data_IF_311314754830
#
_entry.id   IF_311314754830
#
_cell.length_a   1.000
_cell.length_b   1.000
_cell.length_c   1.000
_cell.angle_alpha   90.00
_cell.angle_beta   90.00
_cell.angle_gamma   90.00
#
_symmetry.space_group_name_H-M   'P 1'
#
loop_
_entity.id
_entity.type
_entity.pdbx_description
1 polymer ?
#
# COMPACT_ATOMS: atom_id res chain seq x y z
N UNK A 1 -16.39 0.39 -17.63
CA UNK A 1 -15.20 -0.71 -17.46
C UNK A 1 -16.00 -1.78 -17.81
N UNK A 2 -16.90 -1.99 -17.87
CA UNK A 2 -17.71 -3.58 -18.87
C UNK A 2 -17.39 -3.43 -20.03
N UNK A 3 -17.00 -2.60 -20.76
CA UNK A 3 -16.46 -2.79 -22.15
C UNK A 3 -14.60 -3.74 -22.25
N UNK A 4 -14.10 -2.97 -21.28
CA UNK A 4 -12.60 -3.59 -21.07
C UNK A 4 -12.80 -4.81 -20.90
N UNK A 5 -13.85 -5.19 -19.75
CA UNK A 5 -14.11 -6.62 -19.09
C UNK A 5 -14.26 -7.99 -20.38
N UNK A 6 -14.99 -7.43 -21.52
CA UNK A 6 -15.57 -8.67 -22.05
C UNK A 6 -14.19 -8.34 -23.51
N UNK A 7 -13.70 -7.09 -23.73
CA UNK A 7 -12.25 -7.65 -24.72
C UNK A 7 -11.17 -8.62 -23.79
N UNK A 8 -10.78 -8.57 -22.12
CA UNK A 8 -10.53 -9.23 -21.74
C UNK A 8 -10.73 -10.99 -21.73
N UNK A 9 -12.22 -10.84 -21.41
CA UNK A 9 -12.81 -12.01 -21.17
C UNK A 9 -12.91 -12.76 -23.08
N UNK A 10 -13.02 -12.02 -23.86
CA UNK A 10 -12.88 -12.59 -25.49
C UNK A 10 -11.36 -13.44 -25.06
N UNK A 11 -10.31 -12.47 -25.06
CA UNK A 11 -8.59 -12.84 -24.80
C UNK A 11 -8.24 -14.01 -24.02
N UNK A 12 -9.33 -14.46 -22.95
CA UNK A 12 -8.92 -15.34 -21.92
C UNK A 12 -9.81 -16.57 -22.66
N UNK A 13 -11.19 -16.62 -23.06
CA UNK A 13 -11.90 -17.39 -23.32
C UNK A 13 -11.95 -18.50 -24.11
N UNK A 14 -11.05 -17.39 -25.48
CA UNK A 14 -11.06 -18.22 -26.77
C UNK A 14 -9.72 -18.88 -26.75
N UNK A 15 -9.18 -19.86 -27.79
CA UNK A 15 -8.03 -20.67 -27.66
C UNK A 15 -7.10 -19.81 -28.76
N UNK A 16 -8.05 -19.50 -29.77
CA UNK A 16 -6.61 -18.99 -30.40
C UNK A 16 -6.37 -17.67 -29.82
N UNK A 17 -7.03 -16.21 -29.61
CA UNK A 17 -6.59 -15.39 -29.24
C UNK A 17 -6.09 -15.64 -27.88
N UNK A 18 -5.46 -16.72 -27.18
CA UNK A 18 -5.05 -16.63 -25.35
C UNK A 18 -3.79 -17.22 -26.34
N UNK A 19 -3.41 -17.60 -27.32
CA UNK A 19 -2.10 -19.03 -27.78
C UNK A 19 -1.59 -17.42 -28.07
N UNK A 20 -2.00 -16.95 -29.39
CA UNK A 20 -1.06 -15.82 -30.47
C UNK A 20 -0.70 -14.89 -28.78
N UNK A 21 -1.62 -14.47 -27.54
CA UNK A 21 -1.20 -13.35 -26.67
C UNK A 21 0.06 -14.19 -26.17
N UNK A 22 0.29 -15.56 -25.56
CA UNK A 22 0.88 -16.18 -25.50
C UNK A 22 2.13 -16.14 -25.93
N UNK A 23 1.92 -15.86 -27.58
CA UNK A 23 3.39 -16.25 -28.18
C UNK A 23 4.01 -15.30 -28.62
N UNK A 24 3.39 -13.95 -28.37
CA UNK A 24 3.63 -12.79 -28.76
C UNK A 24 4.38 -11.93 -27.39
N UNK A 25 4.51 -12.74 -25.84
CA UNK A 25 4.77 -12.25 -25.11
C UNK A 25 4.04 -11.24 -24.36
N UNK A 26 2.68 -11.24 -24.54
CA UNK A 26 1.90 -10.44 -24.01
C UNK A 26 1.06 -10.85 -22.99
N UNK A 27 0.61 -10.17 -21.37
CA UNK A 27 0.29 -10.60 -20.44
C UNK A 27 -0.62 -10.96 -20.07
N UNK A 28 -0.79 -12.19 -19.47
CA UNK A 28 -1.72 -12.82 -19.05
C UNK A 28 -3.30 -12.01 -18.90
N UNK A 29 -4.65 -11.86 -19.56
CA UNK A 29 -5.74 -11.19 -19.14
C UNK A 29 -5.67 -11.05 -17.77
N UNK A 30 -6.04 -10.04 -17.18
CA UNK A 30 -6.70 -9.72 -15.94
C UNK A 30 -8.16 -9.28 -15.36
N UNK A 31 -9.13 -10.25 -14.93
CA UNK A 31 -10.34 -9.64 -14.73
C UNK A 31 -10.55 -9.29 -12.91
N UNK A 32 -11.21 -7.98 -12.84
CA UNK A 32 -11.50 -7.21 -11.75
C UNK A 32 -12.22 -7.98 -10.53
N UNK A 33 -11.82 -8.33 -9.71
CA UNK A 33 -12.30 -9.24 -8.86
C UNK A 33 -13.06 -7.84 -7.62
N UNK A 34 -14.49 -8.81 -6.96
CA UNK A 34 -15.23 -8.07 -6.25
C UNK A 34 -14.27 -7.79 -4.60
N UNK A 35 -13.32 -8.97 -4.10
CA UNK A 35 -12.97 -8.98 -3.21
C UNK A 35 -11.14 -8.48 -3.10
N UNK A 36 -10.80 -8.13 -4.49
CA UNK A 36 -9.41 -7.74 -4.00
C UNK A 36 -9.61 -6.14 -4.36
N UNK A 37 -9.11 -5.21 -3.65
CA UNK A 37 -9.01 -3.35 -4.30
C UNK A 37 -7.55 -3.57 -4.93
N UNK A 38 -7.93 -2.56 -6.32
CA UNK A 38 -6.93 -2.02 -7.14
C UNK A 38 -7.22 -3.14 -8.29
N UNK A 39 -7.72 -4.02 -8.23
CA UNK A 39 -8.07 -5.30 -9.74
C UNK A 39 -8.43 -4.34 -10.91
N UNK A 40 -9.48 -3.49 -10.67
CA UNK A 40 -9.76 -2.93 -11.40
C UNK A 40 -8.82 -2.34 -12.21
N UNK A 41 -7.78 -1.18 -11.84
CA UNK A 41 -6.68 -0.55 -12.51
C UNK A 41 -5.61 -1.95 -12.80
N UNK A 42 -5.32 -2.79 -11.86
CA UNK A 42 -4.52 -3.84 -13.32
C UNK A 42 -5.90 -4.08 -13.91
N UNK A 43 -6.69 -4.46 -14.41
CA UNK A 43 -7.30 -4.73 -15.64
C UNK A 43 -7.20 -4.10 -16.78
N UNK A 44 -7.25 -2.29 -16.29
CA UNK A 44 -6.90 -1.34 -17.07
C UNK A 44 -5.64 -1.19 -17.82
N UNK A 45 -4.66 -1.33 -16.72
CA UNK A 45 -3.78 -1.41 -17.02
C UNK A 45 -3.23 -2.74 -18.15
N UNK A 46 -3.24 -4.06 -17.76
CA UNK A 46 -3.48 -5.15 -18.27
C UNK A 46 -3.91 -5.07 -20.14
N UNK A 47 -4.88 -4.08 -20.36
CA UNK A 47 -5.67 -3.61 -21.26
C UNK A 47 -5.00 -3.18 -22.10
N UNK A 48 -4.07 -1.63 -21.60
CA UNK A 48 -3.46 -0.64 -22.14
C UNK A 48 -2.09 -1.42 -22.33
N UNK A 49 -1.32 -2.26 -21.97
CA UNK A 49 -0.34 -3.32 -21.92
C UNK A 49 -0.21 -3.83 -23.72
N UNK A 50 -1.13 -4.98 -23.56
CA UNK A 50 -1.95 -5.72 -24.63
C UNK A 50 -2.24 -4.78 -25.92
N UNK A 51 -2.82 -3.56 -25.40
CA UNK A 51 -3.51 -3.20 -26.31
C UNK A 51 -3.33 -3.27 -28.14
N UNK A 52 -1.76 -3.00 -28.10
CA UNK A 52 -1.13 -3.43 -29.60
C UNK A 52 -1.36 -5.03 -30.43
N UNK A 53 -0.64 -6.01 -29.07
CA UNK A 53 -1.25 -7.53 -29.23
C UNK A 53 -2.43 -7.71 -29.82
N UNK A 54 -3.17 -7.08 -29.06
CA UNK A 54 -5.34 -7.43 -28.93
C UNK A 54 -5.82 -6.69 -30.65
N UNK A 55 -5.01 -5.57 -31.38
CA UNK A 55 -5.49 -5.11 -32.20
C UNK A 55 -4.75 -6.19 -33.51
N UNK A 56 -3.05 -6.35 -33.34
CA UNK A 56 -3.18 -7.31 -34.18
C UNK A 56 -3.21 -9.01 -34.72
N UNK A 57 -3.91 -9.31 -33.44
CA UNK A 57 -4.61 -10.90 -33.37
C UNK A 57 -6.30 -10.31 -33.93
N UNK A 58 -6.86 -9.23 -33.55
CA UNK A 58 -8.28 -9.04 -34.14
C UNK A 58 -7.94 -8.95 -35.47
N UNK A 59 -6.92 -7.91 -36.50
CA UNK A 59 -6.52 -8.55 -37.41
C UNK A 59 -6.77 -10.25 -38.17
N UNK A 60 -6.20 -10.72 -37.52
CA UNK A 60 -6.40 -12.44 -38.04
C UNK A 60 -8.23 -12.85 -38.21
N UNK A 61 -8.22 -13.70 -39.26
CA UNK A 61 -9.13 -14.01 -39.46
C UNK A 61 -10.02 -15.27 -38.72
N UNK A 62 -8.51 -16.02 -38.12
CA UNK A 62 -8.86 -17.45 -37.19
C UNK A 62 -9.20 -16.91 -35.60
N UNK A 63 -8.72 -15.60 -35.38
CA UNK A 63 -9.36 -14.68 -34.34
C UNK A 63 -11.37 -15.18 -34.18
N UNK A 64 -11.45 -15.46 -35.54
CA UNK A 64 -12.96 -14.88 -34.70
C UNK A 64 -13.68 -14.11 -34.09
N UNK A 65 -13.12 -12.73 -34.12
CA UNK A 65 -13.32 -11.22 -33.08
C UNK A 65 -14.61 -10.85 -33.39
N UNK A 66 -15.69 -10.59 -32.68
CA UNK A 66 -16.94 -10.29 -32.56
C UNK A 66 -17.20 -8.51 -33.15
N UNK A 67 -17.65 -8.30 -33.85
CA UNK A 67 -17.96 -6.42 -34.40
C UNK A 67 -17.67 -6.15 -32.99
N UNK A 68 -18.63 -6.47 -32.03
CA UNK A 68 -18.59 -5.32 -30.62
C UNK A 68 -17.33 -4.92 -30.51
N UNK A 69 -16.26 -6.43 -30.24
CA UNK A 69 -14.97 -6.42 -29.74
C UNK A 69 -14.10 -5.65 -30.48
N UNK A 70 -14.03 -5.64 -31.99
CA UNK A 70 -13.41 -4.96 -32.50
C UNK A 70 -13.59 -3.56 -32.68
N UNK A 71 -14.61 -2.99 -32.62
CA UNK A 71 -14.94 -1.70 -32.02
C UNK A 71 -14.41 -0.51 -31.44
N UNK A 72 -14.51 -1.98 -29.80
CA UNK A 72 -13.71 -1.59 -28.82
C UNK A 72 -12.40 -1.22 -29.05
N UNK A 73 -11.98 -2.15 -29.76
CA UNK A 73 -10.23 -2.31 -29.63
C UNK A 73 -9.90 -0.85 -31.01
N UNK A 74 -10.61 -0.79 -32.41
CA UNK A 74 -10.07 0.65 -32.70
C UNK A 74 -10.48 1.93 -32.16
N UNK A 75 -11.67 1.43 -31.29
CA UNK A 75 -11.97 3.10 -30.56
C UNK A 75 -10.35 3.91 -30.14
N UNK A 76 -10.01 4.90 -30.80
CA UNK A 76 -8.93 5.67 -30.14
C UNK A 76 -9.11 6.39 -29.01
N UNK A 77 -10.64 6.86 -28.98
CA UNK A 77 -10.75 8.08 -27.90
C UNK A 77 -11.58 6.87 -26.92
N UNK A 78 -11.54 5.92 -26.69
CA UNK A 78 -12.02 4.87 -25.91
C UNK A 78 -10.77 4.86 -25.30
N UNK A 79 -9.46 4.49 -25.66
CA UNK A 79 -7.97 4.01 -25.67
C UNK A 79 -7.67 4.92 -24.43
N UNK A 80 -7.72 6.39 -25.28
CA UNK A 80 -7.35 7.49 -24.50
C UNK A 80 -7.96 7.73 -22.94
N UNK A 81 -9.68 7.70 -23.14
CA UNK A 81 -10.17 7.89 -21.86
C UNK A 81 -9.81 6.63 -21.37
N UNK A 82 -9.38 5.47 -20.81
CA UNK A 82 -8.77 4.32 -20.12
C UNK A 82 -7.34 4.93 -19.70
N UNK A 83 -6.54 5.34 -20.51
CA UNK A 83 -5.35 6.06 -20.20
C UNK A 83 -5.42 7.02 -19.00
N UNK A 84 -6.79 8.10 -19.79
CA UNK A 84 -6.40 9.37 -18.25
C UNK A 84 -7.12 8.87 -17.22
N UNK A 85 -7.95 7.70 -16.98
CA UNK A 85 -8.61 7.14 -15.74
C UNK A 85 -7.48 6.61 -15.26
N UNK A 86 -6.67 5.90 -15.85
CA UNK A 86 -5.57 5.27 -15.35
C UNK A 86 -4.97 6.42 -14.84
N UNK A 87 -4.32 7.73 -15.47
CA UNK A 87 -3.38 8.53 -14.87
C UNK A 87 -3.93 9.33 -13.27
N UNK A 88 -5.85 9.08 -13.47
CA UNK A 88 -6.70 9.26 -11.95
C UNK A 88 -6.63 8.48 -10.96
N UNK A 89 -6.46 7.24 -11.01
CA UNK A 89 -6.26 6.56 -10.44
C UNK A 89 -4.91 5.67 -9.98
N UNK A 90 -4.00 6.08 -10.62
CA UNK A 90 -2.33 5.83 -9.92
C UNK A 90 -1.98 6.47 -8.01
N UNK A 91 -2.47 7.62 -8.36
CA UNK A 91 -2.22 8.38 -6.84
C UNK A 91 -2.97 7.24 -5.70
N UNK A 92 -4.10 6.85 -5.97
CA UNK A 92 -5.22 6.30 -5.02
C UNK A 92 -4.10 4.51 -5.45
N UNK A 93 -4.13 4.10 -6.36
CA UNK A 93 -3.28 2.77 -6.36
C UNK A 93 -2.02 2.44 -5.73
N UNK A 94 -1.37 3.56 -5.81
CA UNK A 94 -0.04 4.01 -5.24
C UNK A 94 -0.04 3.58 -4.12
N UNK A 95 -0.85 4.61 -2.89
CA UNK A 95 -1.15 4.68 -1.85
C UNK A 95 -1.84 3.28 -1.67
N UNK A 96 -2.25 2.41 -1.81
CA UNK A 96 -3.10 1.28 -1.38
C UNK A 96 -2.00 0.31 -1.42
N UNK A 97 -1.22 0.20 -2.50
CA UNK A 97 -0.20 -0.44 -2.49
C UNK A 97 1.26 -0.55 -1.65
N UNK A 98 1.13 1.08 -1.32
CA UNK A 98 2.03 1.13 -0.11
C UNK A 98 1.73 1.14 1.58
N UNK A 99 0.01 0.87 1.18
CA UNK A 99 -0.49 0.31 2.51
C UNK A 99 -0.73 -0.66 2.46
N UNK A 100 -0.73 -0.96 1.59
CA UNK A 100 -0.67 -3.15 1.81
C UNK A 100 1.01 -3.62 2.31
N UNK A 101 2.00 -2.82 2.07
CA UNK A 101 2.96 -2.46 2.81
C UNK A 101 2.76 -3.00 4.32
N UNK A 102 3.58 -3.70 5.08
CA UNK A 102 3.28 -4.38 6.87
C UNK A 102 3.34 -3.08 7.48
N UNK A 103 3.84 -2.43 7.27
CA UNK A 103 4.60 -0.83 8.01
C UNK A 103 3.39 0.64 8.03
N UNK A 104 2.87 0.87 8.81
CA UNK A 104 1.68 2.07 9.21
C UNK A 104 2.66 3.37 8.80
N UNK A 105 3.86 3.26 8.82
CA UNK A 105 4.72 4.55 8.36
C UNK A 105 4.60 5.18 6.82
N UNK A 106 4.59 3.48 5.61
CA UNK A 106 4.40 3.85 4.37
C UNK A 106 2.58 3.91 3.99
N UNK A 107 1.58 3.88 5.33
CA UNK A 107 0.06 4.67 5.37
C UNK A 107 0.08 6.11 5.43
N UNK A 108 0.92 6.48 6.25
CA UNK A 108 0.97 8.00 6.69
C UNK A 108 1.03 8.71 5.57
N UNK A 109 2.38 8.89 4.39
CA UNK A 109 2.54 9.35 3.66
C UNK A 109 1.67 9.20 2.34
N UNK A 110 1.10 8.01 2.48
CA UNK A 110 0.04 7.42 1.44
C UNK A 110 -1.44 8.15 1.53
N UNK A 111 -2.08 8.47 3.02
CA UNK A 111 -2.79 9.21 3.19
C UNK A 111 -2.73 10.54 3.06
N UNK A 112 -1.66 11.15 3.31
CA UNK A 112 -1.28 12.36 3.24
C UNK A 112 -1.00 12.82 1.67
N UNK A 113 -0.51 12.04 1.07
CA UNK A 113 -0.64 12.04 -0.78
C UNK A 113 -1.53 12.26 -1.34
N UNK A 114 -2.94 11.27 -0.53
CA UNK A 114 -4.35 11.39 -0.84
C UNK A 114 -5.36 12.06 0.10
N UNK A 115 -4.66 13.00 1.53
CA UNK A 115 -5.16 14.27 1.67
C UNK A 115 -5.68 15.25 1.19
N UNK A 116 -4.85 15.60 -0.33
CA UNK A 116 -4.82 16.22 -0.69
C UNK A 116 -5.83 16.52 -2.15
N UNK A 117 -6.66 14.95 -1.51
CA UNK A 117 -7.47 14.75 -2.37
C UNK A 117 -8.91 15.19 -1.49
N UNK A 118 -9.34 16.16 -1.38
CA UNK A 118 -10.35 16.92 -0.63
C UNK A 118 -11.55 15.84 -0.01
N UNK A 119 -11.88 14.83 -0.72
CA UNK A 119 -12.55 13.67 -0.19
C UNK A 119 -11.71 12.40 0.35
N UNK A 120 -11.26 12.34 1.25
CA UNK A 120 -10.39 10.64 1.70
C UNK A 120 -11.42 10.30 2.94
N UNK A 121 -12.00 9.43 2.11
CA UNK A 121 -13.41 8.05 2.60
C UNK A 121 -12.64 7.27 3.56
N UNK A 122 -11.05 7.84 4.20
CA UNK A 122 -10.40 7.16 5.31
C UNK A 122 -10.68 7.72 6.36
N UNK A 123 -10.79 7.02 7.45
CA UNK A 123 -10.50 7.48 8.88
C UNK A 123 -8.74 6.90 9.37
N UNK A 124 -8.22 7.96 9.74
CA UNK A 124 -6.75 7.48 9.87
C UNK A 124 -7.18 7.33 11.28
N UNK A 125 -6.25 6.38 11.58
CA UNK A 125 -5.92 6.55 13.12
C UNK A 125 -5.72 7.55 13.46
N UNK A 126 -6.26 8.49 14.57
CA UNK A 126 -6.28 10.16 14.86
C UNK A 126 -4.78 9.79 15.78
N UNK A 127 -4.31 8.96 17.00
CA UNK A 127 -3.21 9.02 17.39
C UNK A 127 -2.14 8.78 16.77
N UNK A 128 -2.15 8.28 15.88
CA UNK A 128 -0.62 7.83 14.73
C UNK A 128 -0.37 9.40 14.49
N UNK A 129 -1.36 9.92 13.23
CA UNK A 129 -0.92 10.95 12.90
C UNK A 129 -0.59 12.20 14.06
N UNK A 130 -1.24 12.36 15.55
CA UNK A 130 -0.76 13.26 15.93
C UNK A 130 1.08 13.13 16.77
N UNK A 131 1.37 11.64 16.17
CA UNK A 131 2.90 11.46 17.04
C UNK A 131 4.13 11.25 15.86
N UNK A 132 3.17 11.22 14.58
CA UNK A 132 3.89 10.48 13.61
C UNK A 132 5.11 12.04 13.10
N UNK A 133 6.29 12.10 12.75
CA UNK A 133 7.42 13.15 12.49
C UNK A 133 7.06 13.96 11.77
N UNK A 134 6.16 13.25 10.43
CA UNK A 134 5.43 14.29 9.50
C UNK A 134 4.73 14.91 10.43
N UNK A 135 3.79 14.86 11.28
CA UNK A 135 3.26 16.45 11.80
C UNK A 135 3.67 17.43 12.05
N UNK A 136 5.09 17.27 12.05
CA UNK A 136 5.98 18.41 12.51
C UNK A 136 6.16 19.22 11.74
N UNK A 137 6.31 18.65 10.16
CA UNK A 137 6.26 19.33 9.10
C UNK A 137 5.52 20.01 8.02
N UNK A 138 4.53 19.63 7.79
CA UNK A 138 3.29 19.53 7.54
C UNK A 138 2.09 20.48 8.50
N UNK A 139 2.20 20.46 9.48
CA UNK A 139 0.98 20.91 10.28
C UNK A 139 0.14 19.63 10.47
N UNK A 140 -0.96 19.23 11.30
CA UNK A 140 -2.21 18.48 11.12
C UNK A 140 -3.74 19.62 11.12
N UNK A 141 -4.41 19.06 10.50
CA UNK A 141 -5.51 19.56 9.90
C UNK A 141 -6.22 19.94 11.77
N UNK A 142 -6.94 21.02 11.81
CA UNK A 142 -6.95 21.22 13.13
C UNK A 142 -8.33 20.48 13.86
N UNK A 143 -9.46 19.35 13.22
CA UNK A 143 -9.78 18.18 13.61
C UNK A 143 -9.16 17.14 14.11
N UNK A 144 -7.66 16.70 12.92
CA UNK A 144 -7.38 15.86 13.69
C UNK A 144 -6.19 15.89 14.71
N UNK A 145 -5.96 17.20 14.77
CA UNK A 145 -5.46 17.55 15.94
C UNK A 145 -6.03 17.65 17.00
N UNK A 146 -6.95 18.21 17.74
CA UNK A 146 -7.19 18.36 18.66
C UNK A 146 -8.03 16.52 19.02
N UNK A 147 -8.80 16.20 18.26
CA UNK A 147 -8.83 14.42 18.66
C UNK A 147 -8.15 14.02 18.80
N UNK A 148 -6.53 13.81 18.10
CA UNK A 148 -5.18 13.34 18.89
C UNK A 148 -5.09 13.89 20.20
N UNK A 149 -5.03 14.89 20.23
CA UNK A 149 -4.69 15.98 21.56
C UNK A 149 -5.73 15.11 23.03
N UNK A 150 -6.85 14.95 22.92
CA UNK A 150 -7.96 14.16 23.71
C UNK A 150 -7.80 12.72 24.27
N UNK A 151 -7.23 12.24 22.90
CA UNK A 151 -7.11 10.79 22.87
C UNK A 151 -5.86 10.76 23.80
N UNK A 152 -4.68 11.40 23.55
CA UNK A 152 -3.40 11.02 24.29
C UNK A 152 -3.41 11.70 25.68
N UNK A 153 -4.41 13.00 25.90
CA UNK A 153 -4.50 13.39 27.64
C UNK A 153 -5.85 12.44 28.43
N UNK A 154 -6.48 11.37 27.16
CA UNK A 154 -7.00 10.45 28.37
C UNK A 154 -6.06 9.02 28.26
N UNK A 155 -5.19 9.16 27.64
CA UNK A 155 -3.89 7.86 28.38
C UNK A 155 -3.06 8.05 29.38
N UNK A 156 -2.64 9.51 29.53
CA UNK A 156 -1.65 9.94 29.89
C UNK A 156 -1.63 11.55 30.42
N UNK A 157 -2.13 12.92 30.73
CA UNK A 157 -2.67 14.08 31.05
C UNK A 157 -0.91 14.88 30.71
N UNK A 158 -0.02 13.98 30.94
CA UNK A 158 1.44 14.60 30.35
C UNK A 158 1.70 14.25 28.81
N UNK A 159 0.92 13.31 28.24
CA UNK A 159 0.98 13.34 26.56
C UNK A 159 0.90 14.27 25.72
N UNK A 160 0.29 14.64 26.06
CA UNK A 160 -0.64 16.39 25.34
C UNK A 160 0.47 17.11 25.40
N UNK A 161 0.99 17.42 26.64
CA UNK A 161 1.99 18.36 26.66
C UNK A 161 3.65 17.72 25.63
N UNK A 162 3.58 16.77 25.60
CA UNK A 162 4.92 16.31 24.79
C UNK A 162 4.40 16.33 23.05
N UNK A 163 3.44 16.36 22.86
CA UNK A 163 2.54 15.68 21.99
C UNK A 163 2.23 18.18 21.11
N UNK A 164 1.97 18.83 22.07
CA UNK A 164 2.34 20.51 21.49
C UNK A 164 3.63 20.57 21.52
N UNK A 165 4.20 20.05 22.02
CA UNK A 165 6.15 20.56 21.94
C UNK A 165 6.69 20.01 20.60
N UNK A 166 6.08 18.77 20.59
CA UNK A 166 6.71 18.57 18.96
C UNK A 166 6.15 18.81 17.80
N UNK A 167 5.06 19.31 17.82
CA UNK A 167 4.53 20.37 16.38
C UNK A 167 4.71 21.73 16.60
N UNK A 168 5.13 22.29 17.96
CA UNK A 168 6.15 23.47 18.13
C UNK A 168 7.53 23.19 17.73
N UNK A 169 7.74 21.82 17.24
CA UNK A 169 9.34 22.08 16.53
C UNK A 169 10.50 22.26 18.08
N UNK A 170 9.63 22.35 18.92
CA UNK A 170 10.97 22.55 20.42
C UNK A 170 12.16 21.93 20.13
N UNK A 171 12.77 22.64 19.69
CA UNK A 171 14.25 21.88 20.02
C UNK A 171 15.17 22.43 21.21
N UNK A 172 14.41 22.88 21.92
CA UNK A 172 15.07 22.55 23.63
C UNK A 172 14.64 21.46 24.25
N UNK A 173 13.79 21.03 24.03
CA UNK A 173 12.94 20.05 24.42
C UNK A 173 13.11 19.03 24.07
N UNK A 174 13.13 18.81 23.03
CA UNK A 174 13.67 17.54 22.09
C UNK A 174 15.18 17.65 21.43
N UNK A 175 15.87 16.41 21.28
CA UNK A 175 17.15 16.26 21.08
C UNK A 175 16.87 17.34 19.13
N UNK A 176 17.73 18.34 19.20
CA UNK A 176 18.08 19.10 18.29
C UNK A 176 18.67 18.40 17.03
N UNK A 177 19.57 16.80 16.86
CA UNK A 177 19.98 16.76 15.78
C UNK A 177 18.34 15.42 15.19
N UNK A 178 17.80 14.90 15.85
CA UNK A 178 16.41 14.26 15.32
C UNK A 178 15.06 14.92 14.77
N UNK A 179 15.49 16.64 15.78
CA UNK A 179 14.66 17.81 14.72
C UNK A 179 15.40 18.55 13.23
N UNK A 180 16.33 17.75 12.84
CA UNK A 180 16.71 18.52 11.54
C UNK A 180 15.91 18.03 10.78
N UNK A 181 15.59 19.34 9.71
CA UNK A 181 14.59 19.29 8.55
C UNK A 181 15.03 18.32 7.63
N UNK A 182 16.55 17.37 7.56
CA UNK A 182 16.69 16.36 6.69
C UNK A 182 16.79 14.51 7.23
N UNK A 183 16.62 14.75 8.77
CA UNK A 183 16.15 13.67 9.06
C UNK A 183 14.42 13.49 9.02
N UNK A 184 14.10 14.69 9.40
CA UNK A 184 12.47 14.49 9.14
C UNK A 184 11.77 14.34 7.62
N UNK A 185 13.16 14.40 6.77
CA UNK A 185 12.50 14.41 5.11
C UNK A 185 12.68 13.24 4.75
N UNK A 186 13.04 12.37 5.42
CA UNK A 186 13.35 11.05 5.52
C UNK A 186 14.91 10.38 4.48
N UNK A 187 15.20 11.82 4.32
CA UNK A 187 16.29 11.85 3.51
C UNK A 187 17.98 10.50 4.03
N UNK A 188 17.76 10.93 5.23
CA UNK A 188 18.11 9.89 6.06
C UNK A 188 17.46 8.46 6.45
N UNK A 189 17.70 7.37 5.96
CA UNK A 189 16.46 5.94 5.78
C UNK A 189 16.44 5.67 7.63
N UNK A 190 16.00 6.49 8.67
CA UNK A 190 15.02 7.09 9.90
C UNK A 190 13.95 6.17 9.25
N UNK A 191 13.15 5.06 10.22
CA UNK A 191 11.91 5.07 10.15
C UNK A 191 11.27 5.92 11.56
N UNK A 192 9.94 6.03 11.41
CA UNK A 192 8.91 6.72 12.20
C UNK A 192 9.07 6.02 13.82
N UNK A 193 9.39 4.48 13.41
CA UNK A 193 9.33 3.76 15.12
C UNK A 193 11.24 3.89 15.36
N UNK A 194 12.04 4.13 14.75
CA UNK A 194 13.67 4.13 14.87
C UNK A 194 13.68 5.24 15.71
N UNK A 195 13.17 6.37 14.98
CA UNK A 195 13.74 7.84 15.66
C UNK A 195 12.63 7.83 17.38
N UNK A 196 11.54 6.91 17.07
CA UNK A 196 10.92 7.34 18.31
C UNK A 196 11.56 6.46 19.72
N UNK A 197 12.58 5.56 19.24
CA UNK A 197 12.96 4.68 20.01
C UNK A 197 14.30 5.28 20.26
N UNK A 198 14.80 6.07 19.37
CA UNK A 198 16.03 6.95 19.45
C UNK A 198 16.52 8.03 20.71
N UNK A 199 14.47 8.48 20.08
CA UNK A 199 14.42 9.59 20.89
C UNK A 199 14.16 9.14 22.30
N UNK A 200 12.92 7.85 22.41
CA UNK A 200 13.20 7.55 24.07
C UNK A 200 14.82 7.10 24.79
N UNK A 201 15.17 6.91 24.32
CA UNK A 201 17.04 6.47 24.49
C UNK A 201 17.42 7.37 25.36
N UNK A 202 17.27 8.65 24.31
CA UNK A 202 18.15 9.64 24.76
C UNK A 202 17.59 10.87 25.40
N UNK A 203 16.09 10.69 25.99
CA UNK A 203 15.51 11.40 26.51
C UNK A 203 14.95 10.83 27.60
N UNK A 204 15.42 9.74 28.72
CA UNK A 204 14.84 8.67 29.47
C UNK A 204 14.47 9.76 30.74
N UNK A 205 15.05 10.58 31.07
CA UNK A 205 14.41 11.15 32.57
C UNK A 205 13.65 12.48 32.14
N UNK A 206 13.41 13.02 30.42
CA UNK A 206 12.75 14.27 30.19
C UNK A 206 11.30 14.16 29.48
N UNK A 207 11.03 12.72 29.24
CA UNK A 207 9.78 12.48 28.35
C UNK A 207 8.83 11.26 29.46
N UNK A 208 7.35 11.49 29.11
CA UNK A 208 6.80 10.65 30.30
C UNK A 208 7.00 9.31 30.23
N UNK A 209 6.84 8.37 31.00
CA UNK A 209 6.86 7.27 31.10
C UNK A 209 5.96 6.11 30.38
N UNK A 210 6.63 5.39 29.58
CA UNK A 210 5.95 4.91 28.66
C UNK A 210 5.29 5.93 27.24
N UNK A 211 5.91 6.43 27.06
CA UNK A 211 5.09 7.63 25.79
C UNK A 211 6.30 7.60 24.56
N UNK A 212 7.33 7.06 24.71
CA UNK A 212 8.26 6.86 23.57
C UNK A 212 7.62 5.44 22.94
N UNK A 213 7.75 4.18 24.38
CA UNK A 213 6.52 3.30 23.98
C UNK A 213 5.86 2.98 22.88
N UNK A 214 4.80 3.88 23.60
CA UNK A 214 3.92 3.76 23.31
C UNK A 214 3.26 4.68 21.47
N UNK A 215 4.36 6.06 21.77
CA UNK A 215 4.64 6.08 19.81
C UNK A 215 5.16 5.07 19.11
N UNK A 216 6.69 4.55 19.50
CA UNK A 216 6.69 3.50 18.65
C UNK A 216 5.73 1.82 18.67
N UNK A 217 5.13 1.51 19.75
CA UNK A 217 3.72 0.74 19.56
C UNK A 217 2.77 1.11 18.21
N UNK A 218 2.47 2.21 18.27
CA UNK A 218 1.76 2.85 17.52
C UNK A 218 1.77 2.74 15.98
N UNK A 219 3.07 3.45 15.53
CA UNK A 219 4.02 3.41 14.02
C UNK A 219 4.31 1.67 13.90
N UNK A 220 4.12 0.69 14.77
CA UNK A 220 3.97 -0.83 14.31
C UNK A 220 3.36 -1.29 13.71
N UNK A 221 1.61 -0.21 14.54
CA UNK A 221 0.64 -1.71 13.91
C UNK A 221 0.64 -1.61 12.36
N UNK A 222 -0.24 -2.65 11.93
CA UNK A 222 -0.63 -3.05 10.50
C UNK A 222 -1.36 -2.02 9.85
N UNK A 223 -1.08 -1.21 9.23
CA UNK A 223 -2.20 -0.10 8.35
C UNK A 223 -3.48 -1.04 7.60
N UNK A 224 -3.27 -2.11 7.11
CA UNK A 224 -4.29 -2.80 6.57
C UNK A 224 -4.67 -4.17 7.06
N UNK A 225 -5.95 -4.91 7.04
CA UNK A 225 -5.75 -6.42 6.93
C UNK A 225 -5.82 -7.00 5.92
N UNK A 226 -5.16 -6.54 5.00
CA UNK A 226 -4.71 -7.34 3.36
C UNK A 226 -3.15 -7.85 3.79
N UNK A 227 -2.16 -7.07 4.74
CA UNK A 227 -1.35 -8.01 5.05
C UNK A 227 -1.51 -9.44 5.45
N UNK A 228 -2.77 -9.54 6.37
CA UNK A 228 -3.10 -10.94 6.47
C UNK A 228 -3.33 -11.52 5.47
N UNK A 229 -4.68 -10.87 4.84
CA UNK A 229 -4.97 -11.62 3.25
C UNK A 229 -3.82 -12.08 2.27
N UNK A 230 -2.81 -11.69 2.63
CA UNK A 230 -1.33 -12.33 1.77
C UNK A 230 -1.30 -13.91 2.56
N UNK A 231 -1.31 -13.80 3.77
CA UNK A 231 -1.46 -14.96 4.81
C UNK A 231 -1.84 -15.84 4.65
N UNK A 232 -3.43 -15.40 4.49
CA UNK A 232 -4.63 -16.19 4.12
C UNK A 232 -4.23 -17.00 2.41
N UNK A 233 -3.60 -15.98 1.96
CA UNK A 233 -3.61 -16.48 0.41
C UNK A 233 -2.42 -17.92 0.29
N UNK A 234 -1.26 -17.38 1.20
CA UNK A 234 -0.07 -18.45 1.13
C UNK A 234 -0.28 -19.93 1.98
N UNK A 235 -1.70 -19.62 3.07
CA UNK A 235 -1.92 -20.93 3.36
C UNK A 235 -3.16 -21.56 2.69
N UNK A 236 -4.16 -20.71 1.99
CA UNK A 236 -4.56 -21.16 0.68
C UNK A 236 -4.48 -22.32 0.06
N UNK A 237 -2.59 -21.82 -0.51
CA UNK A 237 -1.86 -22.88 -1.19
C UNK A 237 -1.47 -23.75 -0.58
N UNK A 238 -1.01 -23.80 0.06
CA UNK A 238 -0.66 -24.85 1.57
C UNK A 238 -2.19 -26.28 2.19
N UNK A 239 -2.96 -25.13 1.98
CA UNK A 239 -3.95 -25.87 2.51
C UNK A 239 -5.27 -27.18 0.99
N UNK A 240 -4.86 -25.96 -0.46
CA UNK A 240 -6.02 -26.54 -1.53
C UNK A 240 -4.97 -26.82 -2.42
N UNK A 241 -4.22 -26.88 -2.72
CA UNK A 241 -2.99 -26.77 -3.88
C UNK A 241 -1.82 -27.59 -3.66
N UNK A 242 -1.62 -28.13 -2.44
CA UNK A 242 -0.82 -29.28 -1.78
C UNK A 242 -1.24 -30.68 -1.89
N UNK A 243 -0.75 -31.51 -2.89
CA UNK A 243 -1.44 -33.02 -3.08
C UNK A 243 -1.54 -33.44 -1.77
N UNK A 244 -1.66 -33.59 -0.86
CA UNK A 244 -1.76 -33.79 0.62
C UNK A 244 -2.17 -32.75 1.57
N UNK A 245 -3.60 -32.57 1.48
CA UNK A 245 -4.05 -31.83 2.25
C UNK A 245 -3.87 -31.22 3.86
N UNK A 246 -3.53 -30.76 4.14
CA UNK A 246 -2.63 -30.60 5.49
C UNK A 246 -3.41 -30.21 6.41
N UNK A 247 -3.59 -30.54 7.99
CA UNK A 247 -4.32 -29.87 8.77
C UNK A 247 -4.20 -28.36 9.43
N UNK A 248 -5.33 -28.01 10.02
CA UNK A 248 -4.94 -26.47 9.88
C UNK A 248 -3.87 -26.06 11.08
N UNK A 249 -3.45 -26.77 11.93
CA UNK A 249 -2.56 -26.48 12.94
C UNK A 249 -0.95 -26.59 12.32
N UNK A 250 -0.95 -27.58 11.13
CA UNK A 250 0.07 -28.07 10.73
C UNK A 250 0.32 -26.68 9.60
N UNK A 251 -0.54 -26.51 8.63
CA UNK A 251 -0.58 -25.30 7.75
C UNK A 251 -0.41 -23.92 8.56
N UNK A 252 -0.74 -23.68 9.77
CA UNK A 252 -0.90 -22.37 10.32
C UNK A 252 0.47 -22.07 10.71
N UNK A 253 1.48 -23.79 11.16
CA UNK A 253 2.94 -23.40 11.46
C UNK A 253 3.66 -23.33 10.50
N UNK A 254 3.07 -23.92 9.05
CA UNK A 254 4.24 -23.61 8.16
C UNK A 254 4.10 -22.44 7.31
N UNK A 255 2.97 -21.35 7.26
CA UNK A 255 2.35 -20.48 6.88
C UNK A 255 3.70 -19.38 8.20
N UNK A 256 3.48 -19.70 8.93
CA UNK A 256 4.29 -19.22 10.56
C UNK A 256 5.86 -18.59 9.44
N UNK A 257 6.12 -20.02 9.77
CA UNK A 257 7.71 -20.62 8.82
C UNK A 257 7.86 -19.99 8.02
N UNK A 258 6.91 -20.41 6.92
CA UNK A 258 7.40 -18.99 5.50
C UNK A 258 7.42 -17.67 5.41
N UNK A 259 6.40 -17.08 6.22
CA UNK A 259 6.41 -15.88 6.41
C UNK A 259 7.89 -15.38 7.62
N UNK A 260 8.33 -15.96 8.59
CA UNK A 260 9.52 -15.42 8.99
C UNK A 260 10.84 -15.51 8.53
N UNK A 261 11.10 -16.79 7.20
CA UNK A 261 11.88 -16.78 6.74
C UNK A 261 11.92 -15.68 5.31
N UNK A 262 10.67 -15.06 4.96
CA UNK A 262 10.79 -14.16 3.78
C UNK A 262 10.47 -12.86 4.76
N UNK A 263 10.39 -13.04 5.72
CA UNK A 263 10.73 -11.58 6.43
C UNK A 263 12.29 -11.31 6.82
N UNK A 264 13.17 -12.50 7.02
CA UNK A 264 14.77 -11.97 7.32
C UNK A 264 15.17 -11.43 5.65
N UNK A 265 14.55 -13.05 5.11
CA UNK A 265 15.45 -12.60 3.43
C UNK A 265 15.05 -11.45 2.97
N UNK A 266 14.43 -10.26 3.76
CA UNK A 266 14.08 -8.75 3.16
C UNK A 266 15.60 -8.00 3.89
N UNK A 267 15.70 -8.08 5.10
CA UNK A 267 16.78 -7.74 5.64
C UNK A 267 18.26 -8.11 5.40
N UNK A 268 18.43 -9.52 4.97
CA UNK A 268 19.49 -9.52 4.03
C UNK A 268 19.92 -8.68 2.56
N UNK A 269 18.56 -8.69 2.05
CA UNK A 269 18.67 -7.29 0.84
C UNK A 269 19.26 -6.28 0.90
N UNK A 270 19.16 -5.50 2.65
CA UNK A 270 19.58 -4.25 2.69
C UNK A 270 21.52 -4.13 2.94
N UNK A 271 21.74 -5.14 3.05
CA UNK A 271 23.03 -5.43 3.30
C UNK A 271 24.62 -5.84 2.20
N UNK A 272 23.93 -5.28 1.00
CA UNK A 272 25.17 -5.57 -0.04
C UNK A 272 25.27 -4.03 -0.74
N UNK A 273 26.17 -3.43 0.19
CA UNK A 273 27.21 -2.43 -0.57
C UNK A 273 28.22 -2.52 0.24
N UNK A 274 29.45 -3.51 -0.23
CA UNK A 274 30.65 -3.17 -0.15
C UNK A 274 30.84 -3.99 -1.26
#
# INVERSE_FOLDING_TARGET
MDKVKAVQRFFRDFTFPRETLRKLGGLQTVLPKRTRWNTQYSCLENFAKNHTIYLDTAKDVKAKTPPEISDILTDLYFYQRVTDLMKKMAPVTCAITKTLGQDLEKLDLAIFQTANLRNAWIKPSLPLFALHIYSIREGLPTIFRERGQVWLAKKNPLYESVQLKLEAGDSNYFVKRLMNKEILRGELALTSSQWWDIMGSQMENKLPIGFAKLAKELMMLPASTSGMERCFSTMGIIISKTRNRIEIEKASKLCMIYRTLNCGRLEDKDIDLS
#
